data_IF_006685872937
#
_entry.id   IF_006685872937
#
_cell.length_a   1.000
_cell.length_b   1.000
_cell.length_c   1.000
_cell.angle_alpha   90.00
_cell.angle_beta   90.00
_cell.angle_gamma   90.00
#
_symmetry.space_group_name_H-M   'P 1'
#
loop_
_entity.id
_entity.type
_entity.pdbx_description
1 polymer ?
#
# COMPACT_ATOMS: atom_id res chain seq x y z
N UNK A 1 -18.96 20.82 72.32
CA UNK A 1 -20.18 20.28 71.93
C UNK A 1 -20.73 20.17 70.31
N UNK A 2 -19.65 19.71 69.87
CA UNK A 2 -19.99 18.26 69.25
C UNK A 2 -21.85 18.93 68.40
N UNK A 3 -22.21 19.09 67.11
CA UNK A 3 -22.40 17.65 66.48
C UNK A 3 -22.15 17.91 64.73
N UNK A 4 -21.28 17.96 63.99
CA UNK A 4 -21.37 16.95 62.93
C UNK A 4 -22.23 16.76 62.22
N UNK A 5 -22.36 16.07 60.15
CA UNK A 5 -22.99 15.51 59.70
C UNK A 5 -24.02 16.52 58.50
N UNK A 6 -23.99 15.64 57.38
CA UNK A 6 -23.52 14.86 56.55
C UNK A 6 -23.18 15.16 54.73
N UNK A 7 -22.73 14.50 54.29
CA UNK A 7 -22.29 15.02 52.16
C UNK A 7 -23.30 14.45 51.53
N UNK A 8 -23.12 15.26 50.44
CA UNK A 8 -23.38 13.81 48.85
C UNK A 8 -22.47 14.33 47.90
N UNK A 9 -21.77 13.82 47.18
CA UNK A 9 -20.98 12.76 45.68
C UNK A 9 -21.08 14.10 44.97
N UNK A 10 -20.24 13.63 43.70
CA UNK A 10 -19.88 12.32 43.30
C UNK A 10 -18.40 12.95 42.09
N UNK A 11 -17.31 12.64 41.99
CA UNK A 11 -16.40 13.11 40.66
C UNK A 11 -14.77 11.36 40.81
N UNK A 12 -15.24 10.43 40.45
CA UNK A 12 -14.02 9.33 39.88
C UNK A 12 -13.24 10.17 38.96
N UNK A 13 -11.52 9.63 40.15
CA UNK A 13 -10.20 9.94 39.04
C UNK A 13 -10.16 8.71 38.42
N UNK A 14 -10.53 8.74 36.69
CA UNK A 14 -10.02 7.53 36.06
C UNK A 14 -8.55 7.34 36.72
N UNK A 15 -8.38 6.42 36.78
CA UNK A 15 -7.05 5.35 36.91
C UNK A 15 -6.73 4.99 35.78
N UNK A 16 -6.12 5.49 34.61
CA UNK A 16 -5.43 4.71 33.69
C UNK A 16 -3.93 5.15 34.23
N UNK A 17 -3.95 3.62 34.50
CA UNK A 17 -2.52 3.42 34.79
C UNK A 17 -1.49 3.26 33.79
N UNK A 18 -0.96 4.37 33.73
CA UNK A 18 0.71 4.24 32.33
C UNK A 18 1.52 3.32 33.20
N UNK A 19 2.20 2.20 32.37
CA UNK A 19 3.00 1.30 32.99
C UNK A 19 4.95 1.77 33.60
N UNK A 20 4.70 2.52 34.77
CA UNK A 20 5.60 2.91 35.12
C UNK A 20 6.87 1.54 35.70
N UNK A 21 7.54 1.38 34.34
CA UNK A 21 8.57 0.15 35.07
C UNK A 21 9.15 0.39 36.41
N UNK A 22 9.79 -0.31 37.89
CA UNK A 22 9.69 -0.53 39.05
C UNK A 22 11.34 0.54 38.84
N UNK A 23 11.96 1.33 39.94
CA UNK A 23 12.66 1.97 39.95
C UNK A 23 13.89 0.69 40.20
N UNK A 24 15.36 1.28 39.96
CA UNK A 24 16.02 0.23 40.10
C UNK A 24 16.23 0.24 41.78
N UNK A 25 16.48 -1.32 42.12
CA UNK A 25 16.89 -1.19 43.54
C UNK A 25 18.09 -1.46 43.29
N UNK A 26 19.37 -0.78 44.34
CA UNK A 26 20.62 -0.81 44.19
C UNK A 26 21.14 -1.96 44.80
N UNK A 27 21.30 -2.98 44.30
CA UNK A 27 22.26 -4.44 44.96
C UNK A 27 23.00 -4.43 43.33
N UNK A 28 24.48 -4.28 44.21
CA UNK A 28 25.43 -4.53 43.42
C UNK A 28 25.98 -5.69 42.99
N UNK A 29 25.07 -6.76 42.37
CA UNK A 29 25.87 -7.82 41.46
C UNK A 29 24.89 -8.24 40.23
N UNK A 30 23.41 -8.28 39.87
CA UNK A 30 22.65 -8.57 38.49
C UNK A 30 23.21 -7.28 37.90
N UNK A 31 24.10 -8.03 36.98
CA UNK A 31 23.96 -7.43 35.24
C UNK A 31 23.09 -6.57 35.32
N UNK A 32 22.55 -5.03 34.64
CA UNK A 32 21.31 -4.83 33.51
C UNK A 32 20.92 -5.50 32.70
N UNK A 33 20.01 -6.40 32.80
CA UNK A 33 19.15 -7.32 31.66
C UNK A 33 18.63 -5.62 30.82
N UNK A 34 18.86 -4.67 29.81
CA UNK A 34 19.04 -4.13 29.18
C UNK A 34 18.24 -5.06 28.26
N UNK A 35 17.07 -4.95 27.35
CA UNK A 35 16.45 -6.19 26.70
C UNK A 35 16.67 -6.79 25.64
N UNK A 36 18.03 -7.71 25.96
CA UNK A 36 18.50 -8.43 25.18
C UNK A 36 16.88 -9.44 24.40
N UNK A 37 16.99 -8.79 23.36
CA UNK A 37 16.31 -9.68 22.17
C UNK A 37 17.20 -10.84 21.80
N UNK A 38 17.21 -11.53 22.49
CA UNK A 38 18.05 -13.09 22.39
C UNK A 38 16.94 -13.70 21.31
N UNK A 39 16.77 -13.11 20.29
CA UNK A 39 16.45 -14.10 18.77
C UNK A 39 17.51 -14.60 18.32
N UNK A 40 18.26 -15.32 19.06
CA UNK A 40 18.93 -16.25 18.23
C UNK A 40 17.36 -16.83 16.93
N UNK A 41 17.73 -16.41 15.77
CA UNK A 41 16.71 -17.12 14.87
C UNK A 41 17.31 -18.31 14.86
N UNK A 42 16.42 -19.23 16.16
CA UNK A 42 16.66 -21.14 15.69
C UNK A 42 16.87 -21.30 14.40
N UNK A 43 18.01 -21.00 13.59
CA UNK A 43 17.93 -21.71 12.77
C UNK A 43 17.80 -23.40 12.86
N UNK A 44 16.61 -23.53 12.88
CA UNK A 44 16.07 -25.25 12.70
C UNK A 44 16.91 -26.11 11.63
N UNK A 45 17.89 -26.50 11.76
CA UNK A 45 18.66 -27.34 11.66
C UNK A 45 18.15 -28.13 11.78
N UNK A 46 16.93 -29.00 11.13
CA UNK A 46 15.83 -29.94 11.74
C UNK A 46 15.42 -30.10 10.31
N UNK A 47 16.04 -31.28 9.54
CA UNK A 47 15.86 -31.79 8.78
C UNK A 47 14.55 -32.30 8.54
N UNK A 48 13.68 -31.95 7.60
CA UNK A 48 12.17 -32.64 7.19
C UNK A 48 11.95 -32.13 6.03
N UNK A 49 11.60 -33.11 5.31
CA UNK A 49 11.64 -32.99 3.91
C UNK A 49 10.52 -32.49 3.87
N UNK A 50 10.54 -30.95 2.82
CA UNK A 50 9.44 -30.77 2.50
C UNK A 50 10.52 -30.18 0.87
N UNK A 51 9.94 -31.20 -0.12
CA UNK A 51 10.95 -31.19 -1.43
C UNK A 51 9.91 -30.52 -2.86
N UNK A 52 9.76 -29.01 -2.37
CA UNK A 52 9.06 -28.65 -3.44
C UNK A 52 9.57 -27.05 -3.02
N UNK A 53 10.51 -26.63 -3.19
CA UNK A 53 11.17 -25.24 -3.51
C UNK A 53 11.44 -25.06 -5.30
N UNK A 54 9.58 -24.51 -5.27
CA UNK A 54 10.15 -23.89 -6.61
C UNK A 54 10.53 -22.13 -6.64
N UNK A 55 11.29 -22.13 -7.51
CA UNK A 55 11.92 -20.76 -8.16
C UNK A 55 11.11 -19.42 -7.32
N UNK A 56 9.67 -19.26 -7.41
CA UNK A 56 8.73 -18.53 -6.80
C UNK A 56 7.78 -19.09 -5.77
N UNK A 57 8.37 -19.68 -4.78
CA UNK A 57 7.45 -20.30 -3.23
C UNK A 57 7.87 -19.39 -2.33
N UNK A 58 8.79 -18.63 -1.81
CA UNK A 58 8.88 -17.88 -0.93
C UNK A 58 8.38 -16.71 -0.28
N UNK A 59 7.91 -16.14 -1.46
CA UNK A 59 7.09 -14.54 -1.43
C UNK A 59 5.63 -14.64 -0.60
N UNK A 60 5.16 -15.77 -0.46
CA UNK A 60 4.02 -16.27 0.22
C UNK A 60 3.35 -16.84 1.36
N UNK A 61 3.61 -15.48 2.17
CA UNK A 61 3.51 -15.94 3.89
C UNK A 61 2.43 -17.30 4.01
N UNK A 62 3.35 -18.13 4.47
CA UNK A 62 2.41 -19.38 5.27
C UNK A 62 1.99 -19.52 6.59
N UNK A 63 1.02 -19.42 7.31
CA UNK A 63 0.50 -19.52 8.03
C UNK A 63 0.12 -21.40 8.89
N UNK A 64 1.01 -21.20 9.68
CA UNK A 64 0.77 -22.57 10.21
C UNK A 64 0.08 -22.55 11.61
N UNK A 65 -1.24 -23.09 11.44
CA UNK A 65 -2.22 -22.71 13.03
C UNK A 65 -1.86 -23.80 14.12
N UNK A 66 -1.14 -24.93 13.62
CA UNK A 66 -0.90 -26.11 14.48
C UNK A 66 0.08 -25.38 15.71
N UNK A 67 0.90 -25.02 15.13
CA UNK A 67 2.03 -24.14 15.90
C UNK A 67 1.95 -22.68 15.88
N UNK A 68 0.77 -21.78 15.75
CA UNK A 68 0.61 -20.49 15.70
C UNK A 68 1.71 -19.60 15.41
N UNK A 69 2.79 -19.85 14.09
CA UNK A 69 3.46 -19.48 13.55
C UNK A 69 3.18 -18.79 12.09
N UNK A 70 3.97 -18.10 11.81
CA UNK A 70 4.02 -17.19 10.24
C UNK A 70 5.13 -17.22 9.66
N UNK A 71 5.46 -17.89 8.48
CA UNK A 71 6.76 -18.40 7.69
C UNK A 71 6.90 -17.15 6.15
N UNK A 72 7.88 -16.58 6.01
CA UNK A 72 7.69 -15.78 5.10
C UNK A 72 9.22 -15.23 4.59
N UNK A 73 9.83 -15.49 3.48
CA UNK A 73 11.06 -15.53 3.16
C UNK A 73 12.32 -16.18 3.85
N UNK A 74 11.54 -17.81 4.38
CA UNK A 74 12.61 -18.20 4.85
C UNK A 74 12.92 -18.09 6.39
N UNK A 75 12.03 -17.27 6.84
CA UNK A 75 11.87 -16.77 8.65
C UNK A 75 10.30 -16.85 8.93
N UNK A 76 10.59 -17.50 10.20
CA UNK A 76 9.11 -18.11 10.95
C UNK A 76 9.15 -17.71 12.30
N UNK A 77 8.07 -17.01 12.72
CA UNK A 77 7.79 -15.67 13.69
C UNK A 77 6.41 -16.58 14.33
N UNK A 78 6.33 -16.54 15.75
CA UNK A 78 5.37 -16.92 16.24
C UNK A 78 4.36 -15.79 16.08
N UNK A 79 3.27 -16.14 15.89
CA UNK A 79 1.59 -15.44 15.51
C UNK A 79 1.52 -15.01 16.50
N UNK A 80 1.50 -15.66 17.75
CA UNK A 80 0.88 -15.05 18.78
C UNK A 80 1.63 -13.87 19.84
N UNK A 81 3.19 -13.83 19.05
CA UNK A 81 4.23 -12.86 19.37
C UNK A 81 3.89 -11.54 18.81
N UNK A 82 2.32 -10.80 19.37
CA UNK A 82 1.72 -9.39 19.43
C UNK A 82 2.67 -8.57 19.32
N UNK A 83 3.79 -8.35 19.98
CA UNK A 83 4.65 -7.42 21.14
C UNK A 83 5.70 -7.04 19.43
N UNK A 84 6.01 -8.23 18.98
CA UNK A 84 6.72 -7.71 17.36
C UNK A 84 5.74 -7.10 16.64
N UNK A 85 5.18 -7.49 16.26
CA UNK A 85 3.90 -6.59 15.27
C UNK A 85 3.02 -5.73 15.98
N UNK A 86 3.21 -5.35 17.41
CA UNK A 86 3.36 -4.25 17.91
C UNK A 86 3.99 -2.89 18.10
N UNK A 87 5.57 -3.93 18.09
CA UNK A 87 6.66 -2.69 18.16
C UNK A 87 7.10 -2.46 17.17
N UNK A 88 6.88 -2.97 15.20
CA UNK A 88 6.56 -2.38 14.25
C UNK A 88 5.38 -1.67 14.06
N UNK A 89 4.14 -1.84 14.61
CA UNK A 89 3.21 -0.83 14.30
C UNK A 89 3.49 0.21 14.98
N UNK A 90 4.28 0.51 16.21
CA UNK A 90 4.34 1.23 17.62
C UNK A 90 5.15 2.60 16.61
N UNK A 91 6.28 1.47 15.70
CA UNK A 91 7.48 2.12 14.95
C UNK A 91 6.60 2.81 13.84
N UNK A 92 5.73 2.26 12.93
CA UNK A 92 5.19 2.95 12.18
C UNK A 92 4.53 4.19 12.64
N UNK A 93 3.95 3.98 13.54
CA UNK A 93 3.00 5.11 13.84
C UNK A 93 3.76 6.04 14.60
N UNK A 94 4.66 5.98 15.14
CA UNK A 94 5.76 6.99 15.79
C UNK A 94 6.56 7.48 14.64
N UNK A 95 6.64 6.96 13.67
CA UNK A 95 7.55 7.61 12.19
C UNK A 95 7.21 9.29 11.56
N UNK A 96 8.01 9.87 12.11
CA UNK A 96 7.21 11.45 11.44
C UNK A 96 7.41 11.57 9.90
N UNK A 97 6.52 12.43 9.97
CA UNK A 97 6.18 12.57 8.15
C UNK A 97 7.54 12.59 7.27
N UNK A 98 7.39 12.09 6.22
CA UNK A 98 8.65 11.85 5.50
C UNK A 98 8.58 13.48 4.78
N UNK A 99 8.91 14.76 5.20
CA UNK A 99 9.23 15.60 5.35
C UNK A 99 10.89 16.20 4.16
N UNK A 100 11.24 14.93 3.22
CA UNK A 100 12.29 14.66 2.84
C UNK A 100 11.69 15.93 1.03
N UNK A 101 12.47 16.30 0.71
CA UNK A 101 12.54 17.61 -0.64
C UNK A 101 11.98 16.93 -1.68
N UNK A 102 12.14 15.58 -1.63
CA UNK A 102 11.98 14.60 -2.98
C UNK A 102 10.74 13.98 -2.50
N UNK A 103 10.20 13.68 -1.50
CA UNK A 103 8.87 13.21 -1.00
C UNK A 103 7.65 14.65 -0.76
N UNK A 104 8.55 16.01 -0.96
CA UNK A 104 7.44 17.02 -1.19
C UNK A 104 7.40 17.11 -2.38
N UNK A 105 8.34 17.76 -3.61
CA UNK A 105 8.22 17.50 -4.76
C UNK A 105 7.08 16.90 -5.37
N UNK A 106 7.53 15.74 -4.42
CA UNK A 106 6.55 14.06 -5.59
C UNK A 106 4.94 14.81 -5.14
N UNK A 107 4.71 14.99 -3.62
CA UNK A 107 3.31 15.49 -3.20
C UNK A 107 2.62 16.52 -4.45
N UNK A 108 3.55 17.52 -4.61
CA UNK A 108 2.90 18.89 -5.71
C UNK A 108 3.27 18.53 -6.70
N UNK A 109 3.87 17.62 -7.67
CA UNK A 109 3.72 17.14 -8.98
C UNK A 109 2.24 16.52 -9.04
N UNK A 110 1.94 15.43 -7.97
CA UNK A 110 0.86 15.14 -7.61
C UNK A 110 -0.47 15.99 -7.87
N UNK A 111 -0.45 17.03 -7.22
CA UNK A 111 -1.31 17.90 -6.79
C UNK A 111 -0.87 18.87 -8.15
N UNK A 112 -0.43 18.75 -8.72
CA UNK A 112 -0.39 19.64 -10.16
C UNK A 112 -1.36 18.53 -10.92
N UNK A 113 -0.56 17.70 -11.08
CA UNK A 113 -1.58 16.59 -11.91
C UNK A 113 -2.85 16.53 -11.55
N UNK A 114 -4.03 16.69 -10.16
CA UNK A 114 -4.71 16.56 -10.05
C UNK A 114 -5.57 17.63 -10.48
N UNK A 115 -4.22 18.95 -10.31
CA UNK A 115 -5.76 20.08 -10.48
C UNK A 115 -5.81 20.33 -11.87
N UNK A 116 -4.97 19.56 -13.04
CA UNK A 116 -4.95 19.91 -14.67
C UNK A 116 -5.84 18.34 -14.71
N UNK A 117 -6.15 17.45 -14.22
CA UNK A 117 -7.49 16.81 -14.86
C UNK A 117 -8.38 17.03 -13.75
N UNK A 118 -8.83 18.39 -12.92
CA UNK A 118 -9.88 19.22 -12.20
C UNK A 118 -10.94 19.21 -13.54
N UNK A 119 -12.16 19.31 -13.15
CA UNK A 119 -13.21 19.69 -14.30
C UNK A 119 -13.54 21.58 -13.78
N UNK A 120 -12.90 21.38 -12.26
CA UNK A 120 -12.61 22.89 -12.34
C UNK A 120 -11.45 23.47 -12.49
N UNK A 121 -10.53 23.35 -13.24
CA UNK A 121 -9.68 23.15 -13.45
C UNK A 121 -10.12 24.94 -14.66
N UNK A 122 -9.35 26.00 -14.96
CA UNK A 122 -9.75 27.15 -15.61
C UNK A 122 -9.61 27.01 -17.29
N UNK A 123 -10.76 26.74 -18.09
CA UNK A 123 -9.98 25.64 -19.44
C UNK A 123 -10.54 24.64 -19.34
N UNK A 124 -10.99 23.88 -18.18
CA UNK A 124 -11.67 22.29 -18.66
C UNK A 124 -9.74 21.37 -18.28
N UNK A 125 -10.44 20.37 -18.38
CA UNK A 125 -9.21 19.11 -17.62
C UNK A 125 -8.27 19.17 -19.10
N UNK A 126 -7.02 19.40 -18.29
CA UNK A 126 -6.14 19.50 -19.64
C UNK A 126 -5.02 17.80 -19.34
N UNK A 127 -6.01 16.76 -20.15
CA UNK A 127 -5.76 15.16 -19.42
C UNK A 127 -4.03 14.85 -20.07
N UNK A 128 -3.12 15.85 -21.21
CA UNK A 128 -2.23 15.59 -21.72
C UNK A 128 -1.52 15.84 -20.99
N UNK A 129 -1.08 17.32 -20.30
CA UNK A 129 -0.34 17.71 -19.67
C UNK A 129 -0.49 17.01 -18.33
N UNK A 130 -1.11 16.83 -17.82
CA UNK A 130 -1.52 15.82 -16.47
C UNK A 130 -0.68 14.25 -16.50
N UNK A 131 -0.90 13.37 -18.21
CA UNK A 131 -0.33 12.54 -18.24
C UNK A 131 1.15 12.73 -18.01
N UNK A 132 2.04 14.05 -19.10
CA UNK A 132 3.06 13.61 -19.42
C UNK A 132 4.07 14.25 -18.10
N UNK A 133 3.28 14.85 -16.92
CA UNK A 133 3.79 14.31 -15.59
C UNK A 133 4.09 12.74 -14.95
N UNK A 134 3.12 12.15 -15.23
CA UNK A 134 3.72 10.75 -14.41
C UNK A 134 4.75 10.68 -14.57
N UNK A 135 5.45 10.35 -15.17
CA UNK A 135 6.91 9.80 -15.49
C UNK A 135 7.92 10.50 -14.28
N UNK A 136 7.91 11.68 -14.55
CA UNK A 136 8.23 13.07 -13.30
C UNK A 136 7.99 11.78 -12.13
N UNK A 137 6.75 12.33 -11.37
CA UNK A 137 6.36 11.94 -10.26
C UNK A 137 7.37 10.14 -9.88
N UNK A 138 7.41 9.25 -11.23
CA UNK A 138 7.79 7.75 -10.89
C UNK A 138 9.06 7.74 -10.58
N UNK A 139 9.85 9.09 -10.65
CA UNK A 139 11.29 8.84 -10.37
C UNK A 139 11.72 9.09 -8.50
N UNK A 140 10.12 9.25 -7.89
CA UNK A 140 10.18 8.92 -6.64
C UNK A 140 10.59 7.58 -5.79
N UNK A 141 11.34 7.18 -5.21
CA UNK A 141 11.26 6.14 -4.45
C UNK A 141 9.79 5.63 -3.81
N UNK A 142 9.48 6.57 -3.36
CA UNK A 142 8.37 5.79 -2.25
C UNK A 142 7.20 5.37 -3.53
N UNK A 143 6.87 5.72 -4.62
CA UNK A 143 5.83 5.85 -5.36
C UNK A 143 6.08 4.24 -6.33
N UNK A 144 7.30 3.45 -6.25
CA UNK A 144 6.87 2.02 -6.20
C UNK A 144 6.70 1.95 -7.85
N UNK A 145 7.04 2.55 -8.44
CA UNK A 145 6.58 2.68 -10.06
C UNK A 145 5.33 2.75 -10.80
N UNK A 146 4.56 3.18 -9.60
CA UNK A 146 2.90 3.36 -9.57
C UNK A 146 2.55 4.23 -11.41
N UNK A 147 2.63 5.06 -11.27
CA UNK A 147 2.82 6.36 -12.18
C UNK A 147 3.49 5.89 -13.65
N UNK A 148 4.36 5.22 -13.20
CA UNK A 148 4.96 4.66 -14.60
C UNK A 148 3.86 3.44 -15.15
N UNK A 149 3.56 2.84 -14.22
CA UNK A 149 2.93 1.87 -14.77
C UNK A 149 1.47 2.22 -15.11
N UNK A 150 0.78 3.64 -14.73
CA UNK A 150 -0.60 4.28 -14.72
C UNK A 150 -0.24 4.99 -16.05
N UNK A 151 0.81 5.36 -16.61
CA UNK A 151 0.93 6.12 -17.88
C UNK A 151 1.04 4.88 -18.54
N UNK A 152 1.63 3.78 -18.79
CA UNK A 152 1.73 2.80 -19.87
C UNK A 152 0.10 2.45 -20.19
N UNK A 153 -0.33 1.86 -19.16
CA UNK A 153 -1.88 1.25 -18.82
C UNK A 153 -2.91 2.55 -19.52
N UNK A 154 -2.83 4.10 -19.19
CA UNK A 154 -3.28 4.95 -19.97
C UNK A 154 -3.08 5.00 -21.80
N UNK A 155 -1.97 5.09 -22.10
CA UNK A 155 -0.98 4.67 -23.43
C UNK A 155 -1.87 3.61 -23.72
N UNK A 156 -1.92 2.37 -23.27
CA UNK A 156 -2.37 1.11 -24.36
C UNK A 156 -4.17 1.34 -24.12
N UNK A 157 -4.55 1.88 -23.31
CA UNK A 157 -6.08 2.51 -23.11
C UNK A 157 -6.79 3.21 -24.98
N UNK A 158 -5.54 4.18 -24.58
CA UNK A 158 -5.75 5.37 -25.99
C UNK A 158 -5.92 4.51 -27.49
N UNK A 159 -4.19 3.51 -27.70
CA UNK A 159 -3.96 2.66 -28.32
C UNK A 159 -5.20 2.08 -28.66
N UNK A 160 -6.03 1.17 -27.92
CA UNK A 160 -6.87 0.32 -28.16
C UNK A 160 -8.15 0.81 -28.93
N UNK A 161 -8.20 2.10 -28.04
CA UNK A 161 -9.74 3.13 -28.68
C UNK A 161 -9.85 3.16 -29.72
N UNK A 162 -8.26 4.08 -30.45
CA UNK A 162 -8.12 4.59 -31.45
C UNK A 162 -8.29 3.18 -32.66
N UNK A 163 -7.47 1.96 -32.27
CA UNK A 163 -7.72 0.95 -33.57
C UNK A 163 -9.51 0.36 -33.61
N UNK A 164 -9.97 0.58 -32.18
CA UNK A 164 -11.29 0.06 -32.55
C UNK A 164 -12.18 1.06 -33.33
N UNK A 165 -11.69 2.64 -33.13
CA UNK A 165 -12.58 3.53 -33.76
C UNK A 165 -12.16 3.39 -35.27
N UNK A 166 -10.86 2.94 -35.78
CA UNK A 166 -10.41 2.43 -37.13
C UNK A 166 -11.18 1.19 -37.61
N UNK A 167 -11.42 0.64 -37.08
CA UNK A 167 -12.32 -0.69 -37.00
C UNK A 167 -13.84 -0.43 -37.38
N UNK A 168 -14.49 0.42 -36.92
CA UNK A 168 -15.39 1.00 -37.09
C UNK A 168 -16.17 1.54 -38.28
N UNK A 169 -15.02 2.60 -38.44
CA UNK A 169 -14.88 3.03 -39.84
C UNK A 169 -14.52 2.52 -41.05
N UNK A 170 -13.79 1.46 -40.85
CA UNK A 170 -13.18 0.22 -42.49
C UNK A 170 -14.70 -0.73 -42.43
N UNK A 171 -15.25 -1.17 -41.67
CA UNK A 171 -16.69 -1.71 -41.32
C UNK A 171 -17.93 -0.98 -42.27
N UNK A 172 -17.96 0.14 -41.65
CA UNK A 172 -18.87 1.45 -42.66
C UNK A 172 -18.47 1.55 -43.82
N UNK A 173 -17.14 1.37 -44.37
CA UNK A 173 -17.00 1.87 -45.85
C UNK A 173 -16.74 0.49 -46.51
N UNK A 174 -16.83 -0.44 -45.72
CA UNK A 174 -17.03 -1.85 -46.42
C UNK A 174 -18.94 -2.25 -46.82
N UNK A 175 -19.74 -1.74 -45.78
CA UNK A 175 -20.81 -1.79 -45.91
C UNK A 175 -21.37 -0.76 -47.21
N UNK A 176 -20.94 0.02 -47.23
CA UNK A 176 -21.04 1.51 -48.34
C UNK A 176 -20.88 0.60 -49.97
N UNK A 177 -19.77 0.57 -49.93
CA UNK A 177 -19.41 -0.48 -50.92
C UNK A 177 -20.50 -1.74 -51.17
N UNK A 178 -20.65 -2.10 -50.48
CA UNK A 178 -21.45 -3.14 -50.46
C UNK A 178 -22.86 -2.88 -51.26
N UNK A 179 -23.39 -1.80 -50.55
CA UNK A 179 -24.63 -1.13 -50.79
C UNK A 179 -24.89 -0.68 -52.23
N UNK A 180 -23.84 0.13 -52.33
CA UNK A 180 -23.34 0.34 -54.02
C UNK A 180 -23.18 -0.97 -55.04
N UNK A 181 -22.77 -1.76 -54.88
CA UNK A 181 -23.14 -3.22 -55.77
C UNK A 181 -23.74 -3.49 -55.75
N UNK A 182 -24.67 -3.84 -54.57
CA UNK A 182 -26.18 -4.17 -54.50
C UNK A 182 -27.12 -3.48 -55.65
N UNK A 183 -27.13 -1.72 -55.68
CA UNK A 183 -27.61 -0.79 -56.07
C UNK A 183 -26.97 -0.91 -57.83
N UNK A 184 -25.95 -1.26 -58.01
CA UNK A 184 -25.27 -1.40 -59.45
C UNK A 184 -25.90 -2.41 -59.99
N UNK A 185 -25.83 -3.57 -58.77
CA UNK A 185 -26.71 -5.07 -59.86
C UNK A 185 -28.23 -4.95 -60.41
N UNK A 186 -28.80 -4.14 -59.14
CA UNK A 186 -29.94 -4.08 -59.13
C UNK A 186 -30.56 -3.29 -60.74
N UNK A 187 -30.10 -2.12 -60.68
CA UNK A 187 -30.58 -1.24 -61.97
C UNK A 187 -30.07 -1.80 -63.15
N UNK A 188 -29.05 -2.94 -63.45
CA UNK A 188 -28.65 -4.13 -64.55
C UNK A 188 -29.48 -5.14 -64.88
N UNK A 189 -30.39 -5.64 -63.76
CA UNK A 189 -31.17 -6.65 -64.17
C UNK A 189 -32.54 -6.06 -64.68
#
# INVERSE_FOLDING_TARGET
>A
MKITLLTLALILPVLGQVYTPPAPTNNQNATPTDTVVRSNPNESSGGSNNANGGLLGNEVGFFDPTNDTISWNGKTWAASNNRLVAARFEKYLNEPEEATVAAQEYRDNIDEILNLLSPHHKGGPVFLDAVALLPKASTYPGDAKLCDSLSNAIYTAILSRKADNRSKELLARMEREKKKAILDADWKA
#
